data_IF_260672115445
#
_entry.id   IF_260672115445
#
_cell.length_a   1.000
_cell.length_b   1.000
_cell.length_c   1.000
_cell.angle_alpha   90.00
_cell.angle_beta   90.00
_cell.angle_gamma   90.00
#
_symmetry.space_group_name_H-M   'P 1'
#
loop_
_entity.id
_entity.type
_entity.pdbx_description
1 polymer ?
#
# COMPACT_ATOMS: atom_id res chain seq x y z
N UNK A 1 3.14 78.63 11.74
CA UNK A 1 3.21 77.43 12.69
C UNK A 1 2.57 76.08 12.35
N UNK A 2 1.33 75.83 10.93
CA UNK A 2 1.31 74.25 10.46
C UNK A 2 2.21 73.81 10.20
N UNK A 3 3.24 74.15 9.58
CA UNK A 3 4.02 73.34 8.66
C UNK A 3 5.20 72.82 10.00
N UNK A 4 5.30 73.38 10.78
CA UNK A 4 6.34 72.11 12.16
C UNK A 4 5.46 71.30 12.89
N UNK A 5 4.09 71.82 13.19
CA UNK A 5 3.19 70.72 13.54
C UNK A 5 3.26 69.82 13.06
N UNK A 6 3.01 69.59 11.35
CA UNK A 6 3.12 68.45 10.89
C UNK A 6 4.37 67.64 10.71
N UNK A 7 5.48 68.53 10.99
CA UNK A 7 6.82 67.64 11.19
C UNK A 7 6.88 67.34 12.46
N UNK A 8 6.43 67.73 13.46
CA UNK A 8 6.67 67.12 14.76
C UNK A 8 5.88 65.91 14.83
N UNK A 9 4.26 65.78 14.57
CA UNK A 9 3.50 64.69 14.19
C UNK A 9 4.02 63.63 13.31
N UNK A 10 4.77 63.49 12.57
CA UNK A 10 5.43 63.01 11.36
C UNK A 10 6.41 62.16 12.49
N UNK A 11 6.98 63.11 13.00
CA UNK A 11 8.80 62.04 13.69
C UNK A 11 7.91 61.62 15.10
N UNK A 12 6.91 61.61 15.73
CA UNK A 12 6.28 60.93 16.70
C UNK A 12 5.64 59.43 15.97
N UNK A 13 5.13 59.60 14.71
CA UNK A 13 4.57 58.35 14.11
C UNK A 13 5.76 57.50 13.99
N UNK A 14 7.09 58.12 13.53
CA UNK A 14 8.03 57.12 12.84
C UNK A 14 8.58 57.26 14.63
N UNK A 15 8.62 57.46 15.04
CA UNK A 15 9.50 56.94 16.75
C UNK A 15 8.76 55.85 17.13
N UNK A 16 7.15 55.66 17.57
CA UNK A 16 6.41 54.75 17.78
C UNK A 16 6.12 53.78 16.96
N UNK A 17 7.21 53.55 15.54
CA UNK A 17 7.24 52.71 14.47
C UNK A 17 8.71 51.84 15.35
N UNK A 18 9.27 51.75 16.14
CA UNK A 18 10.64 50.96 16.24
C UNK A 18 10.51 50.64 17.83
N UNK A 19 9.10 50.35 18.19
CA UNK A 19 9.03 49.63 19.75
C UNK A 19 7.83 48.41 19.27
N UNK A 20 8.35 47.47 18.66
CA UNK A 20 7.70 46.08 17.85
C UNK A 20 7.70 45.07 17.64
N UNK A 21 8.98 44.75 18.26
CA UNK A 21 9.68 43.59 17.86
C UNK A 21 10.48 43.17 19.37
N UNK A 22 9.62 42.72 19.83
CA UNK A 22 10.71 41.83 21.41
C UNK A 22 10.67 40.82 20.63
N UNK A 23 11.66 40.29 20.79
CA UNK A 23 12.21 38.67 20.51
C UNK A 23 11.51 38.17 21.44
N UNK A 24 10.31 37.89 21.72
CA UNK A 24 9.55 36.54 22.47
C UNK A 24 10.43 35.84 22.20
N UNK A 25 11.59 34.97 23.09
CA UNK A 25 12.07 34.31 22.70
C UNK A 25 11.02 33.08 23.04
N UNK A 26 11.16 32.46 21.64
CA UNK A 26 10.11 30.68 21.51
C UNK A 26 10.83 29.83 22.70
N UNK A 27 9.94 29.74 23.51
CA UNK A 27 10.40 28.50 24.40
C UNK A 27 9.99 27.64 23.53
N UNK A 28 10.58 27.04 23.39
CA UNK A 28 10.21 25.42 22.30
C UNK A 28 9.52 24.39 23.36
N UNK A 29 8.42 24.56 23.69
CA UNK A 29 7.91 23.72 24.20
C UNK A 29 8.49 21.90 24.79
N UNK A 30 7.80 21.37 26.20
CA UNK A 30 8.83 20.03 26.02
C UNK A 30 8.53 19.69 24.72
N UNK A 31 9.16 18.72 24.19
CA UNK A 31 9.19 17.92 23.47
C UNK A 31 7.75 17.35 23.53
N UNK A 32 6.33 17.04 22.49
CA UNK A 32 5.57 16.62 22.46
C UNK A 32 6.00 15.05 23.22
N UNK A 33 5.33 14.62 23.61
CA UNK A 33 5.23 12.86 24.32
C UNK A 33 5.14 11.85 22.88
N UNK A 34 6.33 11.24 22.22
CA UNK A 34 6.29 10.29 21.48
C UNK A 34 5.10 9.33 21.66
N UNK A 35 3.67 9.41 21.38
CA UNK A 35 2.71 8.31 21.86
C UNK A 35 2.76 6.93 21.17
N UNK A 36 3.55 6.91 20.08
CA UNK A 36 3.76 5.80 19.15
C UNK A 36 4.55 5.26 19.10
N UNK A 37 5.73 5.21 20.50
CA UNK A 37 6.64 4.79 21.08
C UNK A 37 6.32 4.06 21.94
N UNK A 38 5.18 4.79 22.69
CA UNK A 38 4.70 4.26 23.98
C UNK A 38 2.94 4.03 23.85
N UNK A 39 2.19 3.25 22.98
CA UNK A 39 1.08 3.95 23.14
C UNK A 39 0.21 2.94 23.77
N UNK A 40 -1.10 3.68 23.89
CA UNK A 40 -2.22 3.01 24.80
C UNK A 40 -2.39 1.54 24.60
N UNK A 41 -2.46 1.11 26.35
CA UNK A 41 -2.27 -0.27 26.38
C UNK A 41 -0.94 -1.40 26.13
N UNK A 42 -0.22 -0.17 25.68
CA UNK A 42 1.22 -1.26 25.40
C UNK A 42 1.83 -1.87 26.72
N UNK A 43 1.90 -3.06 26.81
CA UNK A 43 3.02 -3.98 27.55
C UNK A 43 4.13 -3.46 27.81
N UNK A 44 4.80 -3.56 28.93
CA UNK A 44 6.10 -3.87 28.72
C UNK A 44 6.91 -4.43 28.09
N UNK A 45 6.28 -5.70 27.52
CA UNK A 45 7.54 -6.53 26.49
C UNK A 45 6.91 -5.46 25.19
N UNK A 46 5.74 -5.04 25.00
CA UNK A 46 5.47 -4.59 23.55
C UNK A 46 6.39 -3.38 23.74
N UNK A 47 6.34 -1.93 24.63
CA UNK A 47 7.09 -1.68 24.85
C UNK A 47 8.92 -1.89 24.09
N UNK A 48 9.63 -2.77 24.71
CA UNK A 48 10.53 -3.26 24.67
C UNK A 48 10.98 -3.50 23.01
N UNK A 49 9.63 -4.19 22.26
CA UNK A 49 10.20 -4.47 21.19
C UNK A 49 9.72 -3.40 19.89
N UNK A 50 8.82 -1.95 20.40
CA UNK A 50 8.54 -1.10 20.04
C UNK A 50 9.75 0.13 19.74
N UNK A 51 10.59 0.31 20.71
CA UNK A 51 11.45 0.81 21.30
C UNK A 51 12.53 -0.06 20.43
N UNK A 52 13.09 -0.79 20.34
CA UNK A 52 14.21 -1.82 19.55
C UNK A 52 13.83 -1.33 18.35
N UNK A 53 12.68 -1.88 17.86
CA UNK A 53 12.04 -1.66 16.41
C UNK A 53 12.40 -0.26 15.74
N UNK A 54 12.11 0.75 16.68
CA UNK A 54 12.29 2.27 16.14
C UNK A 54 13.75 2.40 16.44
N UNK A 55 14.30 2.02 17.26
CA UNK A 55 15.78 2.25 17.49
C UNK A 55 16.66 1.84 16.00
N UNK A 56 16.15 0.70 15.33
CA UNK A 56 16.63 0.39 14.30
C UNK A 56 16.70 0.52 12.98
N UNK A 57 15.06 0.57 13.11
CA UNK A 57 14.92 0.74 11.44
C UNK A 57 14.03 2.15 11.16
N UNK A 58 14.03 2.92 11.99
CA UNK A 58 13.50 4.37 12.25
C UNK A 58 11.93 4.21 11.68
N UNK A 59 11.07 2.97 11.90
CA UNK A 59 9.46 2.93 11.81
C UNK A 59 9.04 2.33 13.10
N UNK A 60 7.83 2.95 13.45
CA UNK A 60 7.00 2.85 14.79
C UNK A 60 6.20 1.49 14.31
N UNK A 61 6.19 0.81 15.67
CA UNK A 61 5.84 -0.73 15.58
C UNK A 61 4.22 -0.31 16.44
N UNK A 62 3.39 -1.16 16.12
CA UNK A 62 2.13 -1.21 16.42
C UNK A 62 1.64 -2.39 16.63
N UNK A 63 0.96 -2.81 18.03
CA UNK A 63 0.31 -4.33 18.18
C UNK A 63 -1.42 -3.87 18.59
N UNK A 64 -1.60 -2.12 18.65
CA UNK A 64 -2.95 -2.08 18.72
C UNK A 64 -2.78 -0.46 18.03
N UNK A 65 -4.42 -0.34 17.58
CA UNK A 65 -4.54 0.56 16.75
C UNK A 65 -5.02 2.43 17.62
N UNK A 66 -4.71 1.93 18.94
CA UNK A 66 -5.20 3.52 20.27
C UNK A 66 -3.63 3.48 20.20
N UNK A 67 -3.43 5.02 19.37
CA UNK A 67 -1.91 5.75 20.06
C UNK A 67 -2.52 6.56 21.55
N UNK A 68 -3.27 7.27 21.66
CA UNK A 68 -3.02 7.89 22.92
C UNK A 68 -4.70 7.91 23.43
N UNK A 69 -5.03 7.70 24.44
CA UNK A 69 -6.53 7.84 25.55
C UNK A 69 -6.12 9.05 26.26
N UNK A 70 -6.83 10.24 26.82
CA UNK A 70 -6.73 11.52 26.87
C UNK A 70 -7.95 11.78 28.17
N UNK A 71 -7.91 11.96 29.02
CA UNK A 71 -9.08 12.42 29.54
C UNK A 71 -9.24 14.11 29.54
N UNK A 72 -10.28 14.38 29.14
CA UNK A 72 -10.67 15.46 28.23
C UNK A 72 -11.62 16.46 29.24
N UNK A 73 -12.93 15.84 29.91
CA UNK A 73 -13.61 16.33 30.52
C UNK A 73 -13.65 15.51 31.68
N UNK A 74 -14.71 16.21 32.85
CA UNK A 74 -15.71 14.76 33.59
C UNK A 74 -17.08 15.59 33.48
N UNK A 75 -17.90 14.09 33.19
CA UNK A 75 -19.79 14.37 32.99
C UNK A 75 -20.21 15.14 33.86
N UNK A 76 -21.26 15.72 34.16
CA UNK A 76 -22.29 16.12 35.11
C UNK A 76 -22.54 14.99 36.10
N UNK A 77 -22.15 13.65 35.81
CA UNK A 77 -22.55 12.50 36.73
C UNK A 77 -21.14 12.17 37.73
N UNK A 78 -20.09 12.84 37.66
CA UNK A 78 -19.31 12.43 37.93
C UNK A 78 -18.27 11.41 37.49
N UNK A 79 -18.51 11.23 35.92
CA UNK A 79 -17.94 10.18 35.49
C UNK A 79 -16.76 10.65 34.43
N UNK A 80 -15.58 10.09 34.87
CA UNK A 80 -14.11 11.14 33.53
C UNK A 80 -14.74 10.65 32.00
N UNK A 81 -14.57 11.42 31.03
CA UNK A 81 -14.88 11.30 29.88
C UNK A 81 -13.41 11.55 28.88
N UNK A 82 -13.15 10.26 28.06
CA UNK A 82 -11.97 10.59 27.83
C UNK A 82 -11.97 10.40 25.99
N UNK A 83 -10.93 11.29 25.19
CA UNK A 83 -11.17 11.47 24.24
C UNK A 83 -9.90 10.03 23.63
N UNK A 84 -10.06 9.47 22.60
CA UNK A 84 -8.79 8.51 22.09
C UNK A 84 -8.64 9.06 20.71
N UNK A 85 -7.38 8.81 20.39
CA UNK A 85 -6.38 8.91 19.12
C UNK A 85 -6.13 7.67 18.83
N UNK A 86 -6.29 7.27 17.24
CA UNK A 86 -6.54 5.77 17.00
C UNK A 86 -5.47 5.88 15.66
N UNK A 87 -4.99 5.02 14.93
CA UNK A 87 -4.40 5.01 13.62
C UNK A 87 -5.78 4.95 12.82
N UNK A 88 -5.76 6.14 11.85
CA UNK A 88 -6.48 5.98 10.35
C UNK A 88 -6.28 5.27 9.54
N UNK A 89 -6.32 4.16 9.27
CA UNK A 89 -5.68 3.79 7.74
C UNK A 89 -6.73 4.13 6.78
N UNK A 90 -8.06 4.37 6.86
CA UNK A 90 -8.53 5.02 6.15
C UNK A 90 -8.09 6.79 5.63
N UNK A 91 -7.36 7.40 5.95
CA UNK A 91 -7.31 8.40 5.69
C UNK A 91 -6.18 8.74 4.64
N UNK A 92 -6.44 9.71 3.54
CA UNK A 92 -5.81 10.08 2.43
C UNK A 92 -6.04 12.10 2.32
N UNK A 93 -5.04 12.39 1.84
CA UNK A 93 -5.14 13.89 1.41
C UNK A 93 -6.26 14.46 0.41
N UNK A 94 -6.16 13.26 -0.48
CA UNK A 94 -6.92 13.85 -1.82
C UNK A 94 -8.14 13.57 -1.06
N UNK A 95 -8.57 12.58 -0.47
CA UNK A 95 -9.81 12.06 -0.65
C UNK A 95 -9.65 10.72 0.82
N UNK A 96 -10.61 11.07 2.07
CA UNK A 96 -10.78 9.83 2.78
C UNK A 96 -11.19 8.63 3.04
N UNK A 97 -11.37 7.86 2.91
CA UNK A 97 -12.37 6.23 2.88
C UNK A 97 -13.67 7.13 3.96
N UNK A 98 -14.87 7.57 3.36
CA UNK A 98 -15.49 7.53 4.08
C UNK A 98 -16.24 6.55 5.38
N UNK A 99 -16.50 6.62 6.66
CA UNK A 99 -17.09 5.97 7.71
C UNK A 99 -17.89 5.29 7.36
N UNK A 100 -18.97 5.79 6.46
CA UNK A 100 -20.08 5.46 6.24
C UNK A 100 -20.00 4.40 5.12
N UNK A 101 -18.75 4.48 4.13
CA UNK A 101 -18.79 3.09 2.92
C UNK A 101 -17.06 2.54 3.38
N UNK A 102 -17.14 2.06 4.50
CA UNK A 102 -15.61 1.61 5.06
C UNK A 102 -15.12 2.09 6.33
N UNK A 103 -15.13 0.20 7.10
CA UNK A 103 -15.28 0.22 8.51
C UNK A 103 -14.33 -0.72 9.04
N UNK A 104 -12.97 0.01 9.53
CA UNK A 104 -11.86 -1.01 9.93
C UNK A 104 -12.17 -1.68 11.34
N UNK A 105 -12.15 -2.99 11.53
CA UNK A 105 -12.43 -3.56 12.64
C UNK A 105 -10.42 -4.49 13.31
N UNK A 106 -10.39 -4.80 14.02
CA UNK A 106 -9.12 -5.23 14.34
C UNK A 106 -9.23 -6.82 15.35
N UNK A 107 -9.11 -8.00 14.97
CA UNK A 107 -8.89 -8.76 15.58
C UNK A 107 -7.01 -8.73 16.36
N UNK A 108 -6.59 -8.40 17.99
CA UNK A 108 -5.19 -8.14 17.98
C UNK A 108 -4.92 -9.25 18.71
N UNK A 109 -3.28 -9.42 18.10
CA UNK A 109 -2.55 -10.79 18.80
C UNK A 109 -2.54 -10.61 20.37
N UNK A 110 -2.78 -11.76 20.89
CA UNK A 110 -3.26 -12.05 22.03
C UNK A 110 -1.96 -12.50 22.67
N UNK A 111 -0.72 -13.25 22.13
CA UNK A 111 0.45 -13.65 23.22
C UNK A 111 1.61 -12.50 22.75
N UNK A 112 2.98 -12.57 23.69
CA UNK A 112 4.21 -12.01 23.75
C UNK A 112 4.60 -12.85 22.72
N UNK A 113 4.80 -14.11 22.58
CA UNK A 113 5.15 -14.76 21.61
C UNK A 113 4.66 -14.91 20.44
N UNK A 114 3.32 -14.47 19.73
CA UNK A 114 3.13 -14.15 18.38
C UNK A 114 3.45 -13.08 18.33
N UNK A 115 3.81 -11.66 18.84
CA UNK A 115 4.11 -10.36 18.95
C UNK A 115 5.36 -10.27 18.31
N UNK A 116 6.46 -11.15 19.02
CA UNK A 116 7.94 -11.31 18.67
C UNK A 116 7.70 -11.73 17.38
N UNK A 117 7.51 -13.37 17.03
CA UNK A 117 7.68 -13.86 15.83
C UNK A 117 6.83 -12.74 14.77
N UNK A 118 5.82 -12.42 15.08
CA UNK A 118 5.51 -11.41 14.15
C UNK A 118 6.40 -9.81 13.46
N UNK A 119 6.81 -9.38 14.62
CA UNK A 119 8.26 -8.59 14.49
C UNK A 119 9.15 -9.36 14.08
N UNK A 120 9.61 -10.18 14.18
CA UNK A 120 10.49 -10.88 13.48
C UNK A 120 10.36 -11.23 12.09
N UNK A 121 9.47 -11.75 11.68
CA UNK A 121 8.91 -11.96 10.45
C UNK A 121 8.74 -10.43 9.50
N UNK A 122 8.35 -9.81 10.33
CA UNK A 122 8.10 -8.01 9.20
C UNK A 122 10.01 -7.98 9.13
N UNK A 123 10.91 -8.05 10.14
CA UNK A 123 12.42 -7.46 10.30
C UNK A 123 12.90 -7.88 9.50
N UNK A 124 12.81 -9.41 8.97
CA UNK A 124 13.99 -10.23 9.09
C UNK A 124 13.31 -10.80 7.08
N UNK A 125 12.27 -10.77 6.95
CA UNK A 125 11.50 -11.41 5.93
C UNK A 125 10.88 -10.06 4.97
N UNK A 126 10.43 -9.11 5.35
CA UNK A 126 9.28 -8.04 4.82
C UNK A 126 10.56 -6.18 4.85
N UNK A 127 11.09 -6.16 5.39
CA UNK A 127 11.94 -4.59 5.48
C UNK A 127 12.60 -4.82 4.78
N UNK A 128 13.89 -6.17 4.53
CA UNK A 128 14.97 -6.01 3.38
C UNK A 128 14.56 -5.58 2.03
N UNK A 129 12.95 -6.17 1.70
CA UNK A 129 12.61 -6.42 0.27
C UNK A 129 12.40 -4.57 -0.01
N UNK A 130 11.36 -3.91 0.88
CA UNK A 130 11.62 -1.98 0.91
C UNK A 130 12.71 -1.56 1.24
N UNK A 131 12.49 -0.67 -0.18
CA UNK A 131 13.35 0.54 -0.05
C UNK A 131 13.48 1.59 0.85
N UNK A 132 13.80 2.31 1.15
CA UNK A 132 13.12 3.49 1.82
C UNK A 132 12.16 4.17 1.61
N UNK A 133 11.71 4.76 0.33
CA UNK A 133 10.16 5.43 -0.47
C UNK A 133 8.95 4.21 0.03
N UNK A 134 9.21 2.90 0.04
CA UNK A 134 8.39 1.98 0.35
C UNK A 134 8.25 1.68 2.08
N UNK A 135 8.53 2.08 2.58
CA UNK A 135 8.72 2.29 3.88
C UNK A 135 7.77 2.92 4.68
N UNK A 136 6.91 2.31 5.69
CA UNK A 136 6.11 3.06 6.27
C UNK A 136 6.07 4.04 7.23
N UNK A 137 5.70 4.99 7.39
CA UNK A 137 6.13 5.28 8.83
C UNK A 137 5.35 4.73 9.94
N UNK A 138 4.40 3.76 10.24
CA UNK A 138 4.47 2.85 11.08
C UNK A 138 3.77 1.22 10.27
N UNK A 139 4.00 0.44 11.07
CA UNK A 139 3.07 -1.16 11.33
C UNK A 139 2.30 -1.06 11.88
N UNK A 140 0.92 -1.96 11.81
CA UNK A 140 0.48 -2.07 12.92
C UNK A 140 0.24 -3.83 12.55
N UNK A 141 0.72 -4.36 13.03
CA UNK A 141 0.64 -5.85 13.31
C UNK A 141 -0.40 -6.46 13.97
N UNK A 142 -1.32 -7.55 13.60
CA UNK A 142 -2.66 -8.10 14.06
C UNK A 142 -2.83 -9.02 13.81
N UNK A 143 -3.80 -9.78 14.72
CA UNK A 143 -3.89 -11.52 14.15
C UNK A 143 -4.80 -10.98 12.92
N UNK A 144 -6.02 -10.57 12.70
CA UNK A 144 -6.89 -10.03 11.67
C UNK A 144 -7.41 -8.66 11.33
N UNK A 145 -7.62 -8.05 9.69
CA UNK A 145 -8.12 -7.19 9.70
C UNK A 145 -9.86 -7.45 8.91
N UNK A 146 -10.48 -7.02 9.89
CA UNK A 146 -12.08 -6.76 9.35
C UNK A 146 -12.27 -5.75 8.70
N UNK A 147 -12.30 -5.85 7.03
CA UNK A 147 -13.03 -4.60 6.57
C UNK A 147 -14.21 -4.23 5.81
N UNK A 148 -14.66 -3.87 6.25
CA UNK A 148 -15.93 -3.60 5.67
C UNK A 148 -16.18 -2.64 4.30
N UNK A 149 -16.38 -2.79 3.44
CA UNK A 149 -16.48 -2.29 2.23
C UNK A 149 -18.59 -2.23 1.69
N UNK A 150 -18.99 -0.76 1.55
CA UNK A 150 -20.18 -0.68 0.97
C UNK A 150 -20.33 -1.69 -0.12
N UNK A 151 -21.60 -2.33 -0.34
CA UNK A 151 -21.55 -2.94 -1.90
C UNK A 151 -22.10 -2.08 -2.38
N UNK A 152 -21.49 -1.77 -3.59
CA UNK A 152 -22.22 -0.52 -4.87
C UNK A 152 -23.29 -0.98 -5.60
N UNK A 153 -23.97 -2.33 -5.39
CA UNK A 153 -25.02 -2.88 -6.10
C UNK A 153 -26.23 -2.31 -5.28
N UNK A 154 -26.04 -3.02 -3.77
CA UNK A 154 -27.45 -2.81 -2.79
C UNK A 154 -27.11 -2.05 -1.45
N UNK A 155 -25.90 -0.93 -1.86
CA UNK A 155 -25.71 0.33 -0.92
C UNK A 155 -26.12 0.09 0.54
N UNK A 156 -26.72 -0.90 1.13
CA UNK A 156 -27.47 -1.29 2.60
C UNK A 156 -26.49 -2.18 3.08
N UNK A 157 -26.16 -2.78 2.28
CA UNK A 157 -24.71 -3.99 2.49
C UNK A 157 -23.39 -3.96 2.53
N UNK A 158 -22.75 -3.93 3.90
CA UNK A 158 -21.44 -3.90 4.23
C UNK A 158 -21.27 -5.10 3.87
N UNK A 159 -20.06 -5.72 2.85
CA UNK A 159 -18.85 -6.65 2.30
C UNK A 159 -17.56 -6.60 3.08
N UNK A 160 -17.86 -7.86 4.06
CA UNK A 160 -16.61 -8.19 4.84
C UNK A 160 -15.17 -9.02 3.67
N UNK A 161 -14.43 -8.27 4.17
CA UNK A 161 -13.03 -8.65 3.29
C UNK A 161 -12.50 -8.49 4.46
N UNK A 162 -11.51 -9.78 4.15
CA UNK A 162 -9.96 -9.67 4.96
C UNK A 162 -8.65 -10.03 4.20
N UNK A 163 -8.13 -8.34 4.30
CA UNK A 163 -7.16 -8.20 3.30
C UNK A 163 -5.73 -8.87 4.66
N UNK A 164 -4.46 -9.03 3.52
CA UNK A 164 -3.59 -9.56 4.48
C UNK A 164 -2.52 -8.61 4.42
N UNK A 165 -3.08 -7.52 3.88
CA UNK A 165 -2.47 -6.18 4.20
C UNK A 165 -3.22 -5.09 3.66
N UNK A 166 -3.17 -3.82 4.42
CA UNK A 166 -3.57 -2.65 4.12
C UNK A 166 -3.18 -1.48 4.41
N UNK A 167 -2.65 -0.62 2.97
CA UNK A 167 -1.86 0.43 2.86
C UNK A 167 -2.46 1.86 3.60
N UNK A 168 -2.66 2.66 4.45
CA UNK A 168 -2.56 3.52 4.94
C UNK A 168 -1.80 4.68 4.33
N UNK A 169 -1.90 5.96 4.55
CA UNK A 169 -0.52 7.08 4.07
C UNK A 169 0.26 6.95 5.50
N UNK A 170 0.10 6.65 6.29
CA UNK A 170 1.03 7.23 7.63
C UNK A 170 1.24 5.49 8.63
N UNK A 171 0.46 4.08 7.95
CA UNK A 171 0.73 3.30 8.24
C UNK A 171 -0.10 1.47 7.55
N UNK A 172 0.72 0.84 7.46
CA UNK A 172 0.64 -0.35 6.80
C UNK A 172 0.00 -1.55 7.72
N UNK A 173 -1.07 -1.76 8.22
CA UNK A 173 -1.63 -2.63 8.84
C UNK A 173 -1.16 -4.50 8.02
N UNK A 174 -0.93 -5.39 8.79
CA UNK A 174 -0.66 -6.32 8.43
C UNK A 174 -1.21 -7.37 9.43
N UNK A 175 -2.12 -8.42 8.63
CA UNK A 175 -2.69 -9.70 9.08
C UNK A 175 -1.58 -10.43 9.18
N UNK A 176 -1.45 -10.99 10.66
CA UNK A 176 -0.15 -11.95 11.04
C UNK A 176 -0.50 -13.43 11.76
N UNK A 177 -2.02 -13.34 11.36
CA UNK A 177 -2.84 -14.83 12.10
C UNK A 177 -1.97 -15.69 11.81
N UNK A 178 -1.32 -17.10 12.73
CA UNK A 178 -0.91 -18.26 12.19
C UNK A 178 0.53 -18.00 11.89
N UNK A 179 0.95 -17.07 11.57
CA UNK A 179 2.87 -17.06 11.70
C UNK A 179 3.92 -18.25 12.21
N UNK A 180 3.37 -17.95 13.65
CA UNK A 180 3.64 -19.39 14.83
C UNK A 180 3.88 -20.67 14.50
N UNK A 181 2.90 -20.91 13.22
CA UNK A 181 2.74 -22.29 12.52
C UNK A 181 2.91 -22.46 11.63
N UNK A 182 3.31 -21.71 11.04
CA UNK A 182 4.04 -21.49 9.19
C UNK A 182 5.56 -21.83 9.35
N UNK A 183 5.83 -23.10 8.36
CA UNK A 183 7.32 -23.42 7.79
C UNK A 183 7.96 -21.99 6.84
N UNK A 184 9.14 -22.15 7.21
CA UNK A 184 9.97 -21.00 6.49
C UNK A 184 9.56 -20.68 4.78
N UNK A 185 9.30 -22.25 4.23
CA UNK A 185 8.52 -22.21 2.78
C UNK A 185 7.22 -20.94 2.92
N UNK A 186 6.55 -21.59 3.64
CA UNK A 186 4.92 -21.07 4.26
C UNK A 186 4.51 -19.28 4.12
N UNK A 187 6.14 -19.04 5.11
CA UNK A 187 6.11 -17.49 5.72
C UNK A 187 6.77 -17.15 4.28
N UNK A 188 7.22 -17.50 3.41
CA UNK A 188 8.19 -17.02 2.21
C UNK A 188 6.80 -16.82 0.96
N UNK A 189 6.31 -17.68 0.96
CA UNK A 189 5.13 -17.51 0.40
C UNK A 189 4.60 -15.95 0.71
N UNK A 190 4.05 -16.15 1.91
CA UNK A 190 2.94 -15.00 2.95
C UNK A 190 3.83 -13.79 2.54
N UNK A 191 4.87 -13.62 2.70
CA UNK A 191 5.64 -12.52 2.61
C UNK A 191 5.84 -12.27 0.73
N UNK A 192 5.59 -13.14 -0.03
CA UNK A 192 5.39 -12.39 -1.36
C UNK A 192 3.96 -12.09 -1.54
N UNK A 193 3.37 -12.82 -0.70
CA UNK A 193 1.78 -11.76 -1.07
C UNK A 193 1.96 -10.57 0.02
N UNK A 194 2.00 -9.94 0.54
CA UNK A 194 2.62 -9.04 1.65
C UNK A 194 3.15 -7.93 0.54
N UNK A 195 4.18 -8.64 -0.12
CA UNK A 195 4.82 -7.36 -0.89
C UNK A 195 4.10 -7.07 -2.23
N UNK A 196 3.58 -8.03 -2.90
CA UNK A 196 2.64 -7.91 -4.43
C UNK A 196 1.51 -7.07 -3.64
N UNK A 197 0.95 -7.06 -2.83
CA UNK A 197 -0.29 -6.26 -2.50
C UNK A 197 0.24 -5.21 -1.86
N UNK A 198 1.56 -4.80 -1.46
CA UNK A 198 2.51 -3.18 -1.50
C UNK A 198 2.67 -3.17 -2.61
N UNK A 199 3.03 -2.92 -3.57
CA UNK A 199 3.39 -3.23 -4.75
C UNK A 199 2.16 -2.64 -6.16
N UNK A 200 1.13 -3.35 -5.77
CA UNK A 200 0.05 -3.09 -6.29
C UNK A 200 -0.65 -2.28 -6.06
N UNK A 201 -0.67 -1.88 -4.76
CA UNK A 201 -1.21 -0.42 -4.24
C UNK A 201 -0.41 0.90 -4.31
N UNK A 202 1.06 1.12 -4.23
CA UNK A 202 1.75 1.84 -5.46
C UNK A 202 2.05 1.90 -6.28
N UNK A 203 1.82 1.09 -7.56
CA UNK A 203 1.73 0.83 -8.66
C UNK A 203 0.26 1.33 -9.50
N UNK A 204 -0.88 1.14 -8.86
CA UNK A 204 -2.12 1.95 -9.34
C UNK A 204 -2.32 3.60 -9.20
N UNK A 205 -1.16 4.19 -8.12
CA UNK A 205 -0.91 5.67 -7.85
C UNK A 205 0.11 6.42 -8.65
N UNK A 206 0.66 5.33 -9.22
CA UNK A 206 1.90 5.65 -10.46
C UNK A 206 1.22 6.37 -11.87
N UNK A 207 1.90 7.47 -12.46
CA UNK A 207 1.98 7.89 -13.62
C UNK A 207 1.45 6.37 -14.65
N UNK A 208 0.43 6.33 -15.33
CA UNK A 208 0.07 5.47 -16.74
C UNK A 208 1.19 5.32 -17.26
N UNK A 209 2.06 6.57 -17.90
CA UNK A 209 2.70 6.62 -18.73
C UNK A 209 4.31 5.97 -18.54
N UNK A 210 4.40 5.41 -17.19
CA UNK A 210 5.57 4.48 -17.06
C UNK A 210 5.41 3.00 -18.07
N UNK A 211 4.00 2.38 -17.71
CA UNK A 211 4.47 1.48 -18.32
C UNK A 211 3.93 1.22 -20.13
N UNK A 212 3.40 2.81 -20.45
CA UNK A 212 3.82 2.76 -22.08
C UNK A 212 4.60 2.03 -23.27
N UNK A 213 6.06 1.62 -22.83
CA UNK A 213 6.97 0.64 -23.35
C UNK A 213 6.30 -1.16 -22.72
N UNK A 214 5.86 -1.61 -21.60
CA UNK A 214 5.10 -2.29 -21.30
C UNK A 214 4.49 -2.57 -22.31
N UNK A 215 3.20 -1.89 -21.95
CA UNK A 215 1.78 -1.93 -23.68
C UNK A 215 1.84 -2.05 -24.82
N UNK A 216 2.94 -0.93 -25.47
CA UNK A 216 3.59 -0.86 -26.45
C UNK A 216 3.28 -2.44 -27.76
N UNK A 217 3.93 -3.30 -27.04
CA UNK A 217 4.44 -5.08 -27.59
C UNK A 217 2.97 -5.82 -28.06
N UNK A 218 1.47 -5.62 -27.59
CA UNK A 218 0.81 -6.44 -27.27
C UNK A 218 -0.95 -5.44 -27.80
N UNK A 219 -0.50 -3.88 -27.92
CA UNK A 219 -1.39 -2.22 -27.16
C UNK A 219 -2.63 -2.59 -28.84
N UNK A 220 -2.89 -3.37 -29.47
CA UNK A 220 -4.35 -3.18 -30.69
C UNK A 220 -4.31 -5.11 -29.99
N UNK A 221 -3.87 -5.85 -29.16
CA UNK A 221 -4.75 -7.13 -28.78
C UNK A 221 -5.56 -6.55 -27.81
N UNK A 222 -5.34 -5.81 -26.54
CA UNK A 222 -6.15 -5.42 -25.17
C UNK A 222 -7.68 -5.83 -25.25
N UNK A 223 -8.60 -6.38 -24.55
CA UNK A 223 -9.77 -6.30 -24.78
C UNK A 223 -10.74 -6.77 -26.12
N UNK A 224 -9.93 -6.91 -26.90
CA UNK A 224 -10.43 -8.16 -28.25
C UNK A 224 -10.64 -9.42 -28.19
N UNK A 225 -11.98 -9.45 -28.94
CA UNK A 225 -12.26 -10.35 -29.52
C UNK A 225 -12.48 -11.05 -30.82
N UNK A 226 -12.05 -12.31 -31.18
CA UNK A 226 -12.43 -12.66 -32.65
C UNK A 226 -12.64 -13.97 -32.50
N UNK A 227 -13.09 -14.35 -33.37
CA UNK A 227 -14.13 -15.84 -33.59
C UNK A 227 -14.05 -16.32 -35.34
N UNK A 228 -13.56 -16.80 -35.52
CA UNK A 228 -13.77 -17.30 -37.14
C UNK A 228 -14.97 -18.30 -36.85
N UNK A 229 -15.90 -17.36 -37.91
CA UNK A 229 -17.10 -17.63 -38.47
C UNK A 229 -17.67 -17.92 -39.59
N UNK A 230 -18.75 -19.17 -40.26
CA UNK A 230 -19.01 -19.69 -41.53
C UNK A 230 -17.64 -19.97 -42.39
N UNK A 231 -17.14 -19.45 -42.90
CA UNK A 231 -16.19 -19.78 -43.79
C UNK A 231 -14.73 -19.13 -43.43
N UNK A 232 -14.98 -18.45 -43.07
CA UNK A 232 -13.92 -17.57 -42.24
C UNK A 232 -12.79 -18.18 -41.77
N UNK A 233 -11.39 -18.65 -41.88
CA UNK A 233 -10.07 -19.16 -41.16
C UNK A 233 -9.03 -17.50 -40.83
N UNK A 234 -9.30 -16.84 -40.56
CA UNK A 234 -8.67 -15.39 -40.49
C UNK A 234 -8.36 -15.78 -38.88
N UNK A 235 -8.92 -16.32 -38.07
CA UNK A 235 -8.12 -16.53 -36.87
C UNK A 235 -7.20 -17.69 -36.46
N UNK A 236 -7.66 -18.54 -37.49
CA UNK A 236 -7.00 -20.38 -37.49
C UNK A 236 -5.50 -19.80 -37.75
N UNK A 237 -5.49 -18.72 -39.29
CA UNK A 237 -4.44 -18.59 -39.74
C UNK A 237 -3.20 -17.50 -38.99
N UNK A 238 -4.19 -16.64 -38.40
CA UNK A 238 -3.56 -16.20 -37.37
C UNK A 238 -2.70 -16.72 -36.08
N UNK A 239 -3.50 -17.79 -35.85
CA UNK A 239 -2.96 -19.41 -34.74
C UNK A 239 -1.87 -19.95 -35.41
N UNK A 240 -1.93 -20.10 -36.32
CA UNK A 240 -1.22 -20.63 -37.02
C UNK A 240 0.03 -20.07 -37.21
N UNK A 241 0.64 -18.77 -37.03
CA UNK A 241 1.26 -17.81 -37.12
C UNK A 241 1.70 -17.81 -35.51
N UNK A 242 0.97 -17.34 -34.73
CA UNK A 242 1.26 -17.43 -33.41
C UNK A 242 0.72 -18.81 -32.61
N UNK A 243 1.26 -19.60 -32.16
CA UNK A 243 0.71 -21.03 -31.75
C UNK A 243 0.10 -21.11 -30.32
N UNK A 244 0.90 -19.67 -29.90
CA UNK A 244 0.56 -19.58 -28.67
C UNK A 244 -0.02 -17.95 -28.07
N UNK A 245 -0.59 -17.47 -27.27
CA UNK A 245 -1.04 -16.48 -26.72
C UNK A 245 0.68 -15.48 -26.14
N UNK A 246 1.63 -16.37 -25.81
CA UNK A 246 3.33 -15.92 -25.37
C UNK A 246 3.39 -15.46 -26.71
N UNK A 247 3.58 -16.20 -27.57
CA UNK A 247 4.31 -15.88 -29.22
C UNK A 247 3.95 -14.08 -29.34
N UNK A 248 2.69 -13.54 -28.33
CA UNK A 248 2.21 -12.13 -28.58
C UNK A 248 2.52 -11.28 -27.41
N UNK A 249 3.31 -12.11 -26.10
CA UNK A 249 3.36 -11.67 -25.00
C UNK A 249 2.78 -11.47 -24.26
N UNK A 250 1.33 -12.28 -24.28
CA UNK A 250 0.53 -12.76 -22.93
C UNK A 250 0.84 -13.67 -22.43
N UNK A 251 0.81 -13.80 -21.02
CA UNK A 251 0.83 -14.64 -19.70
C UNK A 251 -0.23 -15.71 -19.84
N UNK A 252 -1.89 -14.57 -20.47
CA UNK A 252 -2.89 -15.26 -20.09
C UNK A 252 -3.98 -14.64 -21.05
N UNK A 253 -5.06 -15.33 -20.94
CA UNK A 253 -5.73 -14.91 -21.93
C UNK A 253 -7.52 -15.40 -21.71
N UNK A 254 -8.50 -14.72 -21.63
CA UNK A 254 -9.87 -15.65 -21.81
C UNK A 254 -9.88 -17.11 -22.18
N UNK A 255 -9.26 -16.76 -23.86
CA UNK A 255 -9.92 -17.84 -24.52
C UNK A 255 -8.31 -17.82 -25.59
N UNK A 256 -8.03 -19.06 -26.06
CA UNK A 256 -6.94 -18.65 -27.19
C UNK A 256 -6.73 -20.16 -28.00
N UNK A 257 -6.69 -20.22 -29.74
CA UNK A 257 -6.71 -21.50 -30.11
C UNK A 257 -7.71 -22.10 -30.47
N UNK A 258 -8.25 -23.19 -30.52
CA UNK A 258 -9.29 -23.81 -31.18
C UNK A 258 -10.41 -24.21 -29.68
N UNK A 259 -10.52 -23.55 -28.64
CA UNK A 259 -11.44 -24.01 -27.82
C UNK A 259 -12.85 -24.29 -28.09
N UNK A 260 -13.17 -25.35 -28.20
CA UNK A 260 -14.55 -26.02 -28.38
C UNK A 260 -15.22 -26.16 -30.36
N UNK A 261 -13.89 -26.29 -30.61
CA UNK A 261 -14.50 -26.67 -32.07
C UNK A 261 -14.23 -25.27 -32.91
N UNK A 262 -14.17 -24.05 -32.75
CA UNK A 262 -14.04 -22.79 -32.88
C UNK A 262 -12.83 -22.32 -32.86
N UNK A 263 -12.07 -21.76 -33.89
CA UNK A 263 -10.90 -20.78 -33.42
C UNK A 263 -11.13 -19.73 -33.15
N UNK A 264 -10.68 -18.80 -32.20
CA UNK A 264 -10.91 -18.04 -31.45
C UNK A 264 -9.75 -17.00 -30.18
N UNK A 265 -9.66 -16.24 -30.21
CA UNK A 265 -9.14 -15.33 -29.11
C UNK A 265 -9.73 -14.04 -28.78
N UNK A 266 -9.75 -13.91 -27.14
CA UNK A 266 -10.24 -13.37 -26.53
C UNK A 266 -9.44 -12.80 -25.22
N UNK A 267 -8.63 -11.99 -25.63
CA UNK A 267 -7.63 -11.30 -24.94
C UNK A 267 -8.49 -10.25 -23.60
N UNK A 268 -7.74 -10.48 -22.66
CA UNK A 268 -7.98 -9.31 -21.36
C UNK A 268 -7.65 -8.18 -21.51
N UNK A 269 -8.56 -6.94 -20.50
CA UNK A 269 -8.01 -5.71 -20.47
C UNK A 269 -6.36 -5.62 -20.00
N UNK A 270 -5.84 -4.35 -20.75
CA UNK A 270 -4.68 -4.50 -20.43
C UNK A 270 -4.18 -4.23 -18.23
N UNK A 271 -5.28 -4.19 -17.83
CA UNK A 271 -4.99 -3.93 -16.34
C UNK A 271 -4.85 -5.98 -15.90
N UNK A 272 -5.48 -6.61 -16.53
CA UNK A 272 -5.10 -7.80 -16.20
C UNK A 272 -3.39 -8.56 -16.58
N UNK A 273 -3.68 -7.98 -17.80
CA UNK A 273 -1.60 -8.01 -18.23
C UNK A 273 -0.77 -7.66 -17.21
N UNK A 274 -1.04 -6.49 -16.90
CA UNK A 274 -0.08 -5.53 -15.87
C UNK A 274 -0.01 -6.61 -14.55
N UNK A 275 -1.57 -7.03 -14.28
CA UNK A 275 -1.42 -8.08 -13.33
C UNK A 275 -0.70 -9.38 -13.10
N UNK A 276 -0.94 -10.13 -13.97
CA UNK A 276 -0.32 -11.29 -14.18
C UNK A 276 1.18 -11.36 -14.74
N UNK A 277 2.01 -10.15 -15.18
CA UNK A 277 3.58 -9.87 -15.19
C UNK A 277 3.71 -9.26 -13.46
N UNK A 278 2.64 -8.25 -12.90
CA UNK A 278 3.20 -8.02 -11.56
C UNK A 278 2.89 -9.57 -10.57
N UNK A 279 2.42 -10.43 -10.56
CA UNK A 279 2.32 -11.56 -10.27
C UNK A 279 3.84 -13.11 -10.39
N UNK A 280 3.78 -13.06 -11.63
CA UNK A 280 5.17 -13.24 -12.14
C UNK A 280 6.07 -13.01 -11.60
N UNK A 281 6.70 -11.81 -11.44
CA UNK A 281 7.91 -11.18 -10.84
C UNK A 281 7.77 -11.66 -9.48
N UNK A 282 6.58 -11.74 -8.21
CA UNK A 282 6.84 -12.02 -7.06
C UNK A 282 6.97 -13.82 -7.01
N UNK A 283 6.17 -15.07 -7.80
CA UNK A 283 6.08 -16.12 -7.88
C UNK A 283 7.13 -17.10 -8.89
N UNK A 284 7.73 -16.36 -9.46
CA UNK A 284 8.82 -16.91 -10.06
C UNK A 284 9.79 -16.05 -9.65
N UNK A 285 11.20 -17.23 -9.26
CA UNK A 285 12.72 -16.96 -9.29
C UNK A 285 12.93 -16.50 -10.81
N UNK A 286 14.33 -15.72 -11.55
CA UNK A 286 14.35 -15.69 -13.01
C UNK A 286 14.99 -16.90 -13.46
N UNK A 287 15.09 -17.89 -13.00
CA UNK A 287 15.65 -19.17 -13.30
C UNK A 287 13.96 -19.99 -13.85
N UNK A 288 13.41 -19.78 -12.76
CA UNK A 288 12.26 -20.40 -13.00
C UNK A 288 11.19 -20.17 -14.47
N UNK A 289 11.26 -18.38 -14.19
CA UNK A 289 10.49 -17.96 -15.16
C UNK A 289 11.20 -17.93 -17.29
N UNK A 290 12.21 -17.83 -16.82
CA UNK A 290 13.16 -18.38 -17.90
C UNK A 290 13.26 -19.78 -18.52
N UNK A 291 12.75 -20.83 -17.59
CA UNK A 291 12.87 -22.07 -18.02
C UNK A 291 11.27 -22.13 -18.59
N UNK A 292 10.03 -21.66 -18.08
CA UNK A 292 9.38 -21.20 -18.81
C UNK A 292 8.94 -20.39 -20.06
N UNK A 293 9.34 -19.63 -19.75
CA UNK A 293 9.09 -18.73 -21.08
C UNK A 293 9.91 -18.01 -21.76
N UNK A 294 11.33 -18.53 -21.84
CA UNK A 294 12.63 -18.04 -22.78
C UNK A 294 12.65 -18.10 -23.57
N UNK A 295 11.70 -19.38 -24.55
CA UNK A 295 11.86 -18.98 -25.81
C UNK A 295 10.62 -18.33 -26.21
N UNK A 296 10.11 -16.90 -25.82
CA UNK A 296 8.75 -16.04 -25.71
C UNK A 296 9.61 -14.88 -25.88
N UNK A 297 10.83 -14.22 -26.80
CA UNK A 297 11.31 -12.85 -26.76
C UNK A 297 10.21 -11.55 -25.93
N UNK A 298 8.98 -11.83 -26.27
CA UNK A 298 8.55 -10.02 -26.05
C UNK A 298 8.05 -10.33 -24.92
N UNK A 299 7.69 -11.41 -23.55
CA UNK A 299 7.06 -12.23 -22.39
C UNK A 299 8.40 -11.94 -21.99
N UNK A 300 10.11 -12.36 -22.05
CA UNK A 300 10.96 -12.09 -21.85
C UNK A 300 11.02 -10.60 -21.35
N UNK A 301 10.92 -9.64 -22.46
CA UNK A 301 10.97 -8.46 -22.15
C UNK A 301 10.00 -7.77 -21.64
N UNK A 302 8.55 -8.11 -21.83
CA UNK A 302 7.73 -7.02 -20.41
C UNK A 302 7.90 -7.63 -19.19
N UNK A 303 8.59 -8.99 -19.03
CA UNK A 303 9.38 -9.00 -17.58
C UNK A 303 9.80 -8.47 -17.04
N UNK A 304 11.28 -7.99 -18.40
CA UNK A 304 12.33 -7.32 -17.60
C UNK A 304 11.81 -6.44 -17.68
N UNK A 305 11.03 -5.18 -18.59
CA UNK A 305 10.23 -3.85 -18.19
C UNK A 305 9.48 -3.99 -16.73
N UNK A 306 8.78 -4.74 -16.74
CA UNK A 306 8.11 -4.62 -15.29
C UNK A 306 8.86 -4.53 -14.19
N UNK A 307 9.72 -5.73 -14.17
CA UNK A 307 10.68 -6.12 -12.93
C UNK A 307 11.67 -4.78 -12.67
N UNK A 308 12.24 -3.99 -13.87
CA UNK A 308 12.90 -3.25 -13.52
C UNK A 308 11.59 -1.73 -13.05
N UNK A 309 10.49 -1.39 -13.29
CA UNK A 309 9.77 -0.81 -13.12
C UNK A 309 9.51 -0.82 -11.22
N UNK A 310 9.37 -2.10 -10.83
CA UNK A 310 9.40 -2.88 -9.68
C UNK A 310 10.79 -2.61 -8.70
N UNK A 311 11.88 -2.75 -9.37
CA UNK A 311 12.85 -2.10 -8.31
C UNK A 311 13.06 -0.90 -8.63
N UNK A 312 12.86 0.01 -9.63
CA UNK A 312 12.70 1.58 -9.06
C UNK A 312 11.61 2.32 -8.36
N UNK A 313 10.49 1.59 -8.05
CA UNK A 313 9.99 1.90 -6.93
C UNK A 313 10.41 1.37 -5.74
N UNK A 314 11.59 0.88 -5.53
CA UNK A 314 12.22 0.72 -4.31
C UNK A 314 12.07 -0.91 -3.86
N UNK A 315 11.63 -1.84 -4.96
CA UNK A 315 11.21 -3.08 -4.27
C UNK A 315 12.82 -3.69 -4.76
N UNK A 316 13.69 -4.59 -3.46
CA UNK A 316 14.66 -5.73 -3.48
C UNK A 316 13.89 -7.07 -3.34
N UNK A 317 13.88 -7.57 -5.37
CA UNK A 317 13.49 -8.25 -5.72
C UNK A 317 14.61 -9.85 -5.23
#
# INVERSE_FOLDING_TARGET
MKSKIFFLLGLNFLALSFFGCRSDEVEIGALEKDYYLTPYGASANDQLLQHHFYDTHHIYLLFNDTIQKEQTSVNPDNTPFYTYQAVNLGYSMTGSLSSKDNIFEFDYIQTDKEKQVATQFVQDKILPSLGPDLRPFSFLLIDKINYYVSNASTYYEMRLTNPVVFQGWRCTAIAVSGLTDMTDEEQTAYRNQILKTIVAGKISKLDPSIFDSFYSFCSQYYSTFKMDSGNSHEVEDFIKIHPTMMDLGFLSAYAYGNPYGFYMYNFKAKSYDLEDYTNAVFEYSEEEFTNLYGQYPIVMQKYAILKQIIADLGVIL
#
